data_IF_571934498841
#
_entry.id   IF_571934498841
#
_cell.length_a   1.000
_cell.length_b   1.000
_cell.length_c   1.000
_cell.angle_alpha   90.00
_cell.angle_beta   90.00
_cell.angle_gamma   90.00
#
_symmetry.space_group_name_H-M   'P 1'
#
loop_
_entity.id
_entity.type
_entity.pdbx_description
1 polymer ?
#
# COMPACT_ATOMS: atom_id res chain seq x y z
N UNK A 1 -31.84 29.89 -37.92
CA UNK A 1 -31.41 28.61 -36.89
C UNK A 1 -32.51 28.02 -37.25
N UNK A 2 -32.14 26.88 -37.67
CA UNK A 2 -33.14 25.59 -37.93
C UNK A 2 -32.98 25.06 -36.28
N UNK A 3 -34.94 24.61 -35.72
CA UNK A 3 -34.70 24.13 -34.46
C UNK A 3 -34.40 22.95 -34.43
N UNK A 4 -34.20 22.32 -35.10
CA UNK A 4 -33.60 21.18 -35.68
C UNK A 4 -32.14 20.75 -35.60
N UNK A 5 -31.60 21.86 -35.80
CA UNK A 5 -30.03 22.05 -35.38
C UNK A 5 -29.37 21.96 -34.25
N UNK A 6 -30.11 22.92 -33.40
CA UNK A 6 -30.20 23.35 -31.98
C UNK A 6 -30.43 21.83 -31.02
N UNK A 7 -31.48 21.46 -31.45
CA UNK A 7 -31.81 20.04 -31.25
C UNK A 7 -30.87 18.91 -31.21
N UNK A 8 -30.54 18.87 -32.25
CA UNK A 8 -29.02 17.26 -32.76
C UNK A 8 -28.06 17.90 -31.75
N UNK A 9 -27.60 19.15 -31.97
CA UNK A 9 -26.28 19.80 -31.13
C UNK A 9 -26.36 19.51 -29.60
N UNK A 10 -27.37 19.34 -29.25
CA UNK A 10 -28.13 19.25 -27.15
C UNK A 10 -27.97 17.80 -27.30
N UNK A 11 -28.13 16.56 -27.91
CA UNK A 11 -28.12 15.71 -28.06
C UNK A 11 -26.58 15.21 -27.95
N UNK A 12 -26.04 16.12 -28.50
CA UNK A 12 -24.63 15.04 -28.80
C UNK A 12 -23.61 16.06 -27.49
N UNK A 13 -23.83 17.30 -27.32
CA UNK A 13 -23.19 18.10 -26.05
C UNK A 13 -23.43 17.79 -24.60
N UNK A 14 -24.95 16.86 -24.34
CA UNK A 14 -25.34 16.59 -23.14
C UNK A 14 -24.39 15.37 -22.69
N UNK A 15 -24.90 14.48 -23.29
CA UNK A 15 -23.58 13.04 -23.04
C UNK A 15 -21.88 13.25 -23.07
N UNK A 16 -21.64 14.64 -23.74
CA UNK A 16 -20.42 15.16 -23.87
C UNK A 16 -20.02 15.45 -22.36
N UNK A 17 -20.83 16.54 -22.17
CA UNK A 17 -20.91 17.18 -21.10
C UNK A 17 -20.95 15.82 -19.87
N UNK A 18 -21.68 15.39 -20.02
CA UNK A 18 -21.79 14.07 -18.96
C UNK A 18 -20.63 13.10 -18.86
N UNK A 19 -20.45 12.86 -19.64
CA UNK A 19 -18.71 12.10 -19.70
C UNK A 19 -17.33 12.83 -18.80
N UNK A 20 -17.37 14.31 -19.70
CA UNK A 20 -16.13 15.14 -19.12
C UNK A 20 -16.35 15.26 -17.67
N UNK A 21 -17.78 15.77 -16.94
CA UNK A 21 -17.89 15.80 -15.69
C UNK A 21 -17.51 14.20 -14.90
N UNK A 22 -18.06 13.40 -15.70
CA UNK A 22 -17.52 11.60 -14.78
C UNK A 22 -16.09 11.46 -15.14
N UNK A 23 -15.74 11.88 -15.48
CA UNK A 23 -13.69 11.25 -16.25
C UNK A 23 -13.06 12.59 -15.71
N UNK A 24 -13.86 13.35 -14.98
CA UNK A 24 -12.90 14.39 -14.04
C UNK A 24 -12.44 13.19 -12.85
N UNK A 25 -11.18 12.48 -12.83
CA UNK A 25 -10.70 11.91 -11.55
C UNK A 25 -10.79 13.16 -10.56
N UNK A 26 -11.32 12.82 -9.69
CA UNK A 26 -10.99 13.69 -8.37
C UNK A 26 -9.84 13.50 -7.91
N UNK A 27 -8.93 14.17 -8.38
CA UNK A 27 -7.49 14.27 -7.61
C UNK A 27 -8.00 14.70 -6.06
N UNK A 28 -7.84 13.15 -5.28
CA UNK A 28 -8.15 13.32 -4.29
C UNK A 28 -7.10 14.31 -4.18
N UNK A 29 -6.95 15.32 -3.87
CA UNK A 29 -6.05 16.50 -3.17
C UNK A 29 -6.05 15.31 -1.71
N UNK A 30 -5.12 14.44 -1.63
CA UNK A 30 -4.40 14.00 -0.51
C UNK A 30 -3.80 15.52 0.19
N UNK A 31 -4.42 16.14 0.53
CA UNK A 31 -3.92 16.98 1.66
C UNK A 31 -2.83 16.31 2.23
N UNK A 32 -1.82 17.05 2.11
CA UNK A 32 -0.34 16.29 2.88
C UNK A 32 -1.22 16.64 4.38
N UNK A 33 -1.81 15.09 5.01
CA UNK A 33 -1.60 15.09 5.81
C UNK A 33 -0.22 14.99 6.69
N UNK A 34 0.45 15.52 7.09
CA UNK A 34 1.77 15.96 7.70
C UNK A 34 1.51 15.18 8.67
N UNK A 35 0.73 13.68 8.89
CA UNK A 35 1.35 12.83 9.61
C UNK A 35 2.54 12.65 9.80
N UNK A 36 3.78 13.05 11.20
CA UNK A 36 4.29 12.55 11.58
C UNK A 36 4.00 10.67 11.38
N UNK A 37 4.04 10.53 10.47
CA UNK A 37 3.94 8.63 10.04
C UNK A 37 5.35 8.47 10.74
N UNK A 38 5.96 7.04 11.35
CA UNK A 38 6.40 6.56 12.01
C UNK A 38 6.39 5.76 10.29
N UNK A 39 8.07 5.35 10.32
CA UNK A 39 8.05 4.21 9.23
C UNK A 39 7.40 3.05 9.18
N UNK A 40 6.92 2.17 8.48
CA UNK A 40 5.99 1.35 8.54
C UNK A 40 6.56 -0.05 7.64
N UNK A 41 6.46 -1.27 8.34
CA UNK A 41 6.22 -2.17 7.93
C UNK A 41 5.35 -3.09 7.91
N UNK A 42 4.50 -3.56 6.41
CA UNK A 42 3.70 -4.55 6.42
C UNK A 42 3.67 -5.33 5.86
N UNK A 43 3.61 -6.94 6.33
CA UNK A 43 3.86 -8.31 6.98
C UNK A 43 2.90 -9.01 6.46
N UNK A 44 2.86 -9.11 5.34
CA UNK A 44 2.11 -10.30 4.62
C UNK A 44 2.54 -11.97 5.05
N UNK A 45 1.58 -12.71 5.98
CA UNK A 45 1.94 -13.73 6.18
C UNK A 45 0.40 -15.42 6.50
N UNK A 46 0.65 -16.35 6.26
CA UNK A 46 -0.20 -17.16 6.72
C UNK A 46 0.47 -17.90 7.38
N UNK A 47 -0.55 -18.58 8.75
CA UNK A 47 -0.55 -19.68 9.55
C UNK A 47 0.47 -20.81 9.14
N UNK A 48 -0.46 -20.93 7.92
CA UNK A 48 0.22 -22.20 7.57
C UNK A 48 1.53 -22.22 6.31
N UNK A 49 2.07 -21.50 6.49
CA UNK A 49 3.16 -20.49 5.59
C UNK A 49 4.60 -21.15 6.20
N UNK A 50 5.35 -21.94 5.68
CA UNK A 50 6.64 -22.63 6.69
C UNK A 50 7.30 -21.18 6.89
N UNK A 51 7.87 -20.55 5.30
CA UNK A 51 8.72 -19.51 5.16
C UNK A 51 8.12 -18.53 6.07
N UNK A 52 6.74 -17.78 6.53
CA UNK A 52 6.28 -17.24 7.43
C UNK A 52 6.58 -17.22 8.69
N UNK A 53 6.82 -18.31 9.31
CA UNK A 53 6.66 -18.85 10.62
C UNK A 53 8.23 -18.56 10.78
N UNK A 54 9.66 -18.91 9.72
CA UNK A 54 10.51 -18.74 9.46
C UNK A 54 10.96 -17.18 9.79
N UNK A 55 10.38 -16.77 9.04
CA UNK A 55 10.32 -14.79 8.76
C UNK A 55 10.02 -14.17 10.16
N UNK A 56 8.85 -14.77 10.72
CA UNK A 56 8.83 -14.39 12.23
C UNK A 56 9.17 -14.86 13.50
N UNK A 57 10.50 -15.48 13.41
CA UNK A 57 11.45 -15.89 14.19
C UNK A 57 12.24 -15.04 14.04
N UNK A 58 13.26 -14.00 12.87
CA UNK A 58 13.62 -13.10 12.22
C UNK A 58 13.24 -12.01 12.81
N UNK A 59 11.83 -11.44 12.79
CA UNK A 59 10.88 -9.91 12.93
C UNK A 59 11.44 -10.21 14.54
N UNK A 60 11.25 -11.54 15.46
CA UNK A 60 11.71 -11.67 16.86
C UNK A 60 12.78 -11.21 17.12
N UNK A 61 13.73 -11.54 16.25
CA UNK A 61 15.33 -11.38 16.91
C UNK A 61 15.81 -9.12 16.74
N UNK A 62 15.42 -8.82 15.10
CA UNK A 62 15.72 -8.00 15.15
C UNK A 62 14.93 -6.94 15.18
N UNK A 63 13.60 -6.86 15.31
CA UNK A 63 12.48 -5.95 15.48
C UNK A 63 12.25 -5.20 16.51
N UNK A 64 12.57 -5.70 17.98
CA UNK A 64 12.66 -5.37 19.16
C UNK A 64 13.65 -3.77 19.34
N UNK A 65 14.95 -4.51 18.72
CA UNK A 65 15.65 -3.40 18.70
C UNK A 65 15.57 -1.85 18.06
N UNK A 66 14.36 -1.80 17.11
CA UNK A 66 13.89 -1.11 16.24
C UNK A 66 12.08 -0.72 16.81
N UNK A 67 11.43 -1.00 17.16
CA UNK A 67 10.39 -1.23 17.42
C UNK A 67 9.50 0.06 17.84
N UNK A 68 10.41 1.22 18.58
CA UNK A 68 10.22 2.29 18.84
C UNK A 68 9.89 3.68 17.86
N UNK A 69 10.70 3.08 16.75
CA UNK A 69 10.99 3.47 15.50
C UNK A 69 10.31 3.54 14.39
N UNK A 70 10.33 2.20 14.06
CA UNK A 70 8.84 1.28 13.14
C UNK A 70 7.87 1.07 13.45
N UNK A 71 6.66 1.13 13.10
CA UNK A 71 5.78 0.81 13.48
C UNK A 71 5.79 -0.94 12.62
N UNK A 72 5.14 -2.00 13.23
CA UNK A 72 5.00 -2.99 12.30
C UNK A 72 3.56 -3.59 11.99
N UNK A 73 3.00 -3.73 11.04
CA UNK A 73 1.63 -4.20 10.62
C UNK A 73 1.47 -5.50 10.09
N UNK A 74 0.77 -6.49 10.99
CA UNK A 74 0.86 -7.97 10.31
C UNK A 74 -0.27 -7.96 9.77
N UNK A 75 -0.35 -8.82 8.97
CA UNK A 75 -1.60 -8.95 7.52
C UNK A 75 -1.34 -10.19 7.84
N UNK A 76 -2.53 -11.15 8.10
CA UNK A 76 -3.03 -12.16 7.40
C UNK A 76 -3.97 -12.79 6.72
N UNK A 77 -3.17 -13.38 5.43
CA UNK A 77 -4.03 -12.86 3.88
C UNK A 77 -4.64 -14.07 3.82
N UNK A 78 -5.34 -15.41 4.65
CA UNK A 78 -6.13 -15.84 5.28
C UNK A 78 -7.58 -15.00 5.28
N UNK A 79 -7.77 -13.93 5.98
CA UNK A 79 -8.59 -13.38 6.59
C UNK A 79 -9.38 -12.74 5.20
N UNK A 80 -10.84 -13.50 5.17
CA UNK A 80 -11.52 -12.93 3.70
C UNK A 80 -12.16 -11.71 4.41
N UNK A 81 -11.99 -10.51 4.98
CA UNK A 81 -12.52 -9.19 5.13
C UNK A 81 -12.24 -8.11 4.09
N UNK A 82 -12.60 -6.83 4.14
CA UNK A 82 -12.37 -6.07 2.89
C UNK A 82 -11.19 -5.73 3.48
N UNK A 83 -10.41 -5.03 4.32
CA UNK A 83 -9.61 -4.61 4.35
C UNK A 83 -8.06 -5.23 3.72
N UNK A 84 -8.15 -6.30 4.34
CA UNK A 84 -6.99 -7.35 3.90
C UNK A 84 -7.38 -7.41 2.74
N UNK A 85 -8.44 -7.80 2.01
CA UNK A 85 -8.67 -7.83 0.26
C UNK A 85 -8.11 -6.56 -0.14
N UNK A 86 -8.00 -5.42 0.32
CA UNK A 86 -8.00 -4.27 -0.32
C UNK A 86 -6.19 -4.34 -0.07
N UNK A 87 -5.59 -4.20 1.03
CA UNK A 87 -3.86 -4.46 0.99
C UNK A 87 -3.76 -5.36 0.08
N UNK A 88 -3.73 -6.50 -0.12
CA UNK A 88 -3.21 -7.53 -0.86
C UNK A 88 -3.76 -6.83 -2.48
N UNK A 89 -4.41 -5.94 -2.91
CA UNK A 89 -4.33 -5.48 -4.28
C UNK A 89 -3.96 -4.79 -4.59
N UNK A 90 -3.89 -3.51 -3.25
CA UNK A 90 -2.78 -2.20 -3.64
C UNK A 90 -1.66 -2.75 -3.27
N UNK A 91 -0.86 -3.81 -2.81
CA UNK A 91 0.88 -3.98 -2.88
C UNK A 91 0.95 -5.49 -3.82
N UNK A 92 0.25 -5.38 -4.41
CA UNK A 92 0.22 -6.56 -5.51
C UNK A 92 0.70 -7.84 -4.99
N UNK A 93 0.02 -8.36 -3.72
CA UNK A 93 0.70 -9.49 -3.27
C UNK A 93 0.27 -10.79 -3.31
N UNK A 94 1.15 -11.41 -4.11
CA UNK A 94 0.84 -12.59 -4.86
C UNK A 94 1.48 -13.86 -4.17
N UNK A 95 2.37 -13.97 -3.24
CA UNK A 95 2.72 -15.28 -2.42
C UNK A 95 3.19 -14.17 -1.07
N UNK A 96 3.46 -15.27 0.16
CA UNK A 96 3.99 -15.23 1.34
C UNK A 96 5.07 -15.95 1.96
N UNK A 97 5.67 -14.71 2.45
CA UNK A 97 5.32 -14.05 2.91
C UNK A 97 5.97 -12.82 2.05
N UNK A 98 5.34 -12.02 2.45
CA UNK A 98 5.50 -10.38 1.50
C UNK A 98 6.12 -9.62 2.44
N UNK A 99 6.54 -8.39 2.37
CA UNK A 99 6.87 -7.47 3.60
C UNK A 99 7.11 -6.25 2.62
N UNK A 100 6.25 -5.47 2.92
CA UNK A 100 6.19 -3.91 2.45
C UNK A 100 7.10 -2.76 3.38
N UNK A 101 8.10 -2.23 2.61
CA UNK A 101 9.06 -1.27 3.80
C UNK A 101 8.25 -0.01 3.77
N UNK A 102 7.86 1.08 4.29
CA UNK A 102 7.12 2.33 3.73
C UNK A 102 8.63 3.55 4.77
N UNK A 103 8.77 4.22 4.04
CA UNK A 103 9.27 5.68 4.70
C UNK A 103 8.49 6.23 5.39
N UNK A 104 8.82 7.33 6.61
CA UNK A 104 7.98 8.02 7.12
C UNK A 104 7.09 9.29 6.53
N UNK A 105 7.21 9.26 5.11
CA UNK A 105 6.24 9.73 4.22
C UNK A 105 5.24 9.00 3.68
N UNK A 106 5.35 7.87 4.28
CA UNK A 106 4.09 7.01 3.49
C UNK A 106 4.36 6.16 2.63
N UNK A 107 5.64 6.52 1.51
CA UNK A 107 6.47 5.58 0.42
C UNK A 107 7.04 4.37 0.66
N UNK A 108 6.14 3.38 -0.18
CA UNK A 108 7.12 2.13 -0.23
C UNK A 108 8.24 2.40 -0.88
N UNK A 109 9.26 1.83 -0.12
CA UNK A 109 11.00 2.26 -0.73
C UNK A 109 11.33 0.41 -1.03
N UNK A 110 11.06 -0.53 -0.46
CA UNK A 110 11.22 -1.84 -0.71
C UNK A 110 9.61 -2.72 -0.84
N UNK A 111 9.81 -3.50 -1.30
CA UNK A 111 8.86 -4.76 -1.27
C UNK A 111 9.36 -6.01 -1.26
N UNK A 112 9.63 -6.79 -1.14
CA UNK A 112 10.48 -8.18 -0.53
C UNK A 112 9.29 -9.46 -0.63
N UNK A 113 9.42 -10.34 -1.41
CA UNK A 113 9.15 -11.82 -1.01
C UNK A 113 9.80 -12.91 -0.52
N UNK A 114 9.01 -14.04 0.39
CA UNK A 114 9.97 -15.20 0.73
C UNK A 114 10.95 -14.90 1.87
N UNK A 115 11.67 -15.38 2.30
CA UNK A 115 12.33 -15.23 3.85
C UNK A 115 13.55 -13.95 3.59
N UNK A 116 13.57 -13.68 4.64
CA UNK A 116 15.02 -12.39 4.37
C UNK A 116 15.76 -12.97 5.81
N UNK A 117 17.18 -12.87 5.76
CA UNK A 117 18.16 -12.80 7.00
C UNK A 117 17.53 -11.80 7.78
N UNK A 118 18.66 -12.05 9.19
CA UNK A 118 18.43 -11.38 10.03
C UNK A 118 19.20 -9.52 9.59
N UNK A 119 20.04 -10.04 8.81
CA UNK A 119 21.41 -8.98 8.90
C UNK A 119 20.66 -7.76 7.77
N UNK A 120 20.36 -8.61 6.15
CA UNK A 120 19.63 -8.01 5.61
C UNK A 120 18.29 -7.04 6.50
N UNK A 121 17.37 -7.68 6.92
CA UNK A 121 16.23 -6.83 7.33
C UNK A 121 16.39 -6.08 8.37
N UNK A 122 17.49 -6.02 8.86
CA UNK A 122 17.97 -4.88 10.17
C UNK A 122 18.74 -3.64 8.89
N UNK A 123 19.07 -4.05 7.80
CA UNK A 123 19.63 -2.96 7.09
C UNK A 123 18.37 -2.42 6.47
N UNK A 124 17.56 -2.72 6.06
CA UNK A 124 16.66 -2.33 5.19
C UNK A 124 15.51 -1.90 6.43
N UNK A 125 15.92 -1.72 7.36
CA UNK A 125 14.69 -1.42 8.59
C UNK A 125 15.41 0.11 8.88
N UNK A 126 16.57 -0.25 8.79
CA UNK A 126 17.66 1.26 8.40
C UNK A 126 17.30 2.04 7.67
N UNK A 127 17.35 1.58 6.21
CA UNK A 127 16.97 2.48 5.27
C UNK A 127 15.85 3.39 5.22
N UNK A 128 14.59 2.74 5.84
CA UNK A 128 13.44 3.33 6.38
C UNK A 128 13.70 5.02 7.33
N UNK A 129 14.65 4.66 7.59
CA UNK A 129 15.03 5.95 8.91
C UNK A 129 15.73 7.51 8.21
N UNK A 130 15.38 8.37 8.64
CA UNK A 130 15.50 9.24 7.60
C UNK A 130 17.36 9.74 7.79
N UNK A 131 17.98 9.15 8.42
CA UNK A 131 19.41 9.29 8.79
C UNK A 131 20.06 7.59 9.10
N UNK A 132 19.72 6.68 8.03
CA UNK A 132 19.65 5.77 7.88
C UNK A 132 21.20 5.10 6.89
#
# INVERSE_FOLDING_TARGET
MNKNLATILLIFLVPLGIYWGLTRDKEITVLPTIANSNPEIIKFSSPMCYECQELEKVFQEVYPGIANKISLKKVDVTKNDKETKELIKKYEVKLVPTCIFKNEDGNVIRKTEGNIQPKILENYMKEQLPNG
#
